data_IF_244366091526
#
_entry.id   IF_244366091526
#
_cell.length_a   1.000
_cell.length_b   1.000
_cell.length_c   1.000
_cell.angle_alpha   90.00
_cell.angle_beta   90.00
_cell.angle_gamma   90.00
#
_symmetry.space_group_name_H-M   'P 1'
#
loop_
_entity.id
_entity.type
_entity.pdbx_description
1 polymer ?
#
# COMPACT_ATOMS: atom_id res chain seq x y z
N UNK A 1 -2.68 22.82 12.50
CA UNK A 1 -3.43 21.94 13.21
C UNK A 1 -2.95 20.92 13.75
N UNK A 2 -3.25 20.39 15.05
CA UNK A 2 -2.77 19.20 15.29
C UNK A 2 -3.87 18.00 15.80
N UNK A 3 -2.75 16.79 15.64
CA UNK A 3 -4.24 15.90 16.43
C UNK A 3 -5.17 16.26 17.01
N UNK A 4 -4.75 16.83 18.20
CA UNK A 4 -5.33 17.06 19.49
C UNK A 4 -6.58 17.82 19.10
N UNK A 5 -6.67 18.71 18.03
CA UNK A 5 -8.14 19.61 17.63
C UNK A 5 -8.94 19.17 16.56
N UNK A 6 -8.94 17.45 16.28
CA UNK A 6 -9.41 17.07 15.75
C UNK A 6 -10.31 16.38 16.70
N UNK A 7 -10.19 16.39 17.97
CA UNK A 7 -10.27 15.07 19.33
C UNK A 7 -9.67 14.10 18.75
N UNK A 8 -9.40 13.42 18.51
CA UNK A 8 -8.39 12.26 17.82
C UNK A 8 -7.06 12.53 18.60
N UNK A 9 -7.51 11.84 19.87
CA UNK A 9 -6.38 11.59 20.78
C UNK A 9 -5.60 10.07 20.87
N UNK A 10 -5.02 10.03 19.44
CA UNK A 10 -3.82 8.55 19.25
C UNK A 10 -3.53 8.28 20.82
N UNK A 11 -2.78 8.92 21.66
CA UNK A 11 -2.28 8.26 22.66
C UNK A 11 -3.40 7.65 23.77
N UNK A 12 -4.46 7.96 23.40
CA UNK A 12 -6.20 7.47 24.12
C UNK A 12 -6.70 6.18 23.27
N UNK A 13 -6.51 6.38 22.24
CA UNK A 13 -7.37 5.73 21.00
C UNK A 13 -6.27 4.35 20.18
N UNK A 14 -6.30 3.13 21.39
CA UNK A 14 -5.49 2.37 20.97
C UNK A 14 -5.49 1.66 19.31
N UNK A 15 -6.94 1.61 19.19
CA UNK A 15 -7.31 0.91 17.58
C UNK A 15 -7.12 1.86 16.58
N UNK A 16 -7.03 3.44 17.07
CA UNK A 16 -6.87 4.04 15.73
C UNK A 16 -5.24 4.14 15.46
N UNK A 17 -4.39 4.08 16.56
CA UNK A 17 -2.60 4.00 16.82
C UNK A 17 -2.11 2.52 15.82
N UNK A 18 -3.13 1.95 16.45
CA UNK A 18 -2.88 0.34 15.51
C UNK A 18 -2.74 0.33 14.38
N UNK A 19 -3.98 0.96 13.74
CA UNK A 19 -4.21 1.19 12.60
C UNK A 19 -3.47 1.98 11.51
N UNK A 20 -3.00 3.15 11.92
CA UNK A 20 -1.97 4.16 11.70
C UNK A 20 -0.64 3.74 11.25
N UNK A 21 -0.13 2.77 12.53
CA UNK A 21 0.54 2.24 12.30
C UNK A 21 1.43 0.93 11.42
N UNK A 22 -0.15 0.05 11.09
CA UNK A 22 0.23 -0.89 10.45
C UNK A 22 0.15 -0.19 9.06
N UNK A 23 -0.88 0.79 8.49
CA UNK A 23 -0.66 1.24 7.19
C UNK A 23 0.24 2.11 7.12
N UNK A 24 0.86 2.86 8.04
CA UNK A 24 2.39 3.71 7.42
C UNK A 24 3.64 2.54 7.60
N UNK A 25 3.78 1.18 7.98
CA UNK A 25 4.24 0.14 7.92
C UNK A 25 3.85 -0.59 6.75
N UNK A 26 3.14 -0.74 5.74
CA UNK A 26 2.16 -1.32 4.83
C UNK A 26 3.06 0.05 3.91
N UNK A 27 2.81 1.06 3.46
CA UNK A 27 3.38 2.03 2.80
C UNK A 27 5.19 2.09 3.06
N UNK A 28 5.81 1.48 3.85
CA UNK A 28 7.50 1.43 4.21
C UNK A 28 7.72 0.16 3.38
N UNK A 29 7.18 -0.92 3.33
CA UNK A 29 7.58 -1.89 2.69
C UNK A 29 6.94 -1.87 0.97
N UNK A 30 5.96 -1.19 0.68
CA UNK A 30 5.49 -0.72 -0.63
C UNK A 30 6.98 -0.13 -1.36
N UNK A 31 7.39 1.07 -0.24
CA UNK A 31 8.52 2.22 -0.32
C UNK A 31 9.52 0.98 -0.78
N UNK A 32 9.99 0.41 0.11
CA UNK A 32 11.12 -0.52 -0.22
C UNK A 32 11.12 -1.81 -1.22
N UNK A 33 10.05 -1.77 -1.70
CA UNK A 33 9.66 -2.89 -2.83
C UNK A 33 9.78 -2.01 -4.06
N UNK A 34 9.37 -0.65 -4.69
CA UNK A 34 9.49 -0.27 -5.94
C UNK A 34 11.35 0.71 -5.98
N UNK A 35 11.63 0.39 -4.53
CA UNK A 35 12.59 0.92 -4.18
C UNK A 35 13.82 0.15 -4.65
N UNK A 36 13.53 -0.86 -5.07
CA UNK A 36 14.12 -2.43 -5.09
C UNK A 36 14.41 -2.55 -7.06
N UNK A 37 13.15 -2.02 -7.65
CA UNK A 37 13.17 -2.44 -8.70
C UNK A 37 13.97 -1.19 -9.44
N UNK A 38 13.71 0.21 -8.45
CA UNK A 38 14.81 1.18 -9.04
C UNK A 38 16.18 0.74 -8.98
N UNK A 39 16.92 0.01 -7.94
CA UNK A 39 17.99 -0.32 -7.71
C UNK A 39 18.56 -1.20 -8.64
N UNK A 40 17.78 -1.79 -9.59
CA UNK A 40 18.06 -2.48 -10.45
C UNK A 40 18.69 -1.94 -11.62
N UNK A 41 18.14 -0.81 -11.79
CA UNK A 41 18.50 0.43 -13.10
C UNK A 41 20.08 0.83 -12.71
N UNK A 42 20.28 1.56 -11.15
CA UNK A 42 22.11 1.32 -11.00
C UNK A 42 22.58 0.35 -10.97
N UNK A 43 22.39 -1.16 -11.03
CA UNK A 43 23.62 -1.96 -11.07
C UNK A 43 23.66 -2.51 -12.65
N UNK A 44 23.05 -1.99 -13.27
CA UNK A 44 23.45 -2.19 -14.95
C UNK A 44 24.29 -1.04 -15.73
N UNK A 45 24.01 0.38 -14.60
CA UNK A 45 24.95 1.36 -15.26
C UNK A 45 26.25 1.39 -14.34
N UNK A 46 25.83 1.03 -13.17
CA UNK A 46 27.43 0.42 -12.35
C UNK A 46 28.56 -0.65 -13.21
N UNK A 47 27.50 -1.51 -13.44
CA UNK A 47 28.17 -2.84 -14.54
C UNK A 47 29.08 -2.28 -15.90
N UNK A 48 28.28 -1.34 -16.85
CA UNK A 48 28.57 -0.45 -17.14
C UNK A 48 30.29 0.33 -17.24
N UNK A 49 30.14 0.81 -15.87
CA UNK A 49 31.08 1.71 -15.09
C UNK A 49 32.34 1.00 -14.67
N UNK A 50 32.20 -0.65 -14.82
CA UNK A 50 33.05 -1.36 -14.10
C UNK A 50 33.52 -1.78 -13.00
N UNK A 51 32.07 -1.64 -11.81
CA UNK A 51 32.27 -2.25 -10.87
C UNK A 51 31.27 -3.44 -10.88
N UNK A 52 31.96 -4.27 -10.66
CA UNK A 52 31.62 -5.70 -10.37
C UNK A 52 30.44 -5.76 -9.67
N UNK A 53 29.23 -5.27 -9.73
CA UNK A 53 28.27 -6.05 -8.41
C UNK A 53 27.89 -7.01 -8.65
N UNK A 54 27.73 -8.13 -7.41
CA UNK A 54 27.71 -9.11 -7.59
C UNK A 54 25.40 -9.54 -7.09
N UNK A 55 25.18 -8.74 -7.60
CA UNK A 55 23.49 -8.49 -7.54
C UNK A 55 23.38 -9.15 -8.92
N UNK A 56 24.11 -9.01 -10.11
CA UNK A 56 23.66 -9.35 -11.34
C UNK A 56 23.01 -11.04 -11.74
N UNK A 57 23.43 -11.88 -10.66
CA UNK A 57 23.03 -13.18 -11.08
C UNK A 57 21.95 -14.22 -10.26
N UNK A 58 21.07 -13.10 -9.56
CA UNK A 58 20.07 -14.16 -8.79
C UNK A 58 18.85 -13.09 -9.59
N UNK A 59 18.52 -12.49 -11.00
CA UNK A 59 16.75 -12.36 -11.16
C UNK A 59 15.60 -12.99 -10.53
N UNK A 60 16.12 -14.54 -10.02
CA UNK A 60 14.62 -15.24 -9.74
C UNK A 60 14.46 -14.78 -7.92
N UNK A 61 15.68 -14.60 -7.42
CA UNK A 61 15.82 -13.99 -5.99
C UNK A 61 15.17 -12.83 -5.75
N UNK A 62 15.68 -11.89 -6.48
CA UNK A 62 14.78 -10.50 -5.89
C UNK A 62 13.56 -10.74 -6.49
N UNK A 63 12.38 -11.28 -7.33
CA UNK A 63 11.27 -11.35 -7.24
C UNK A 63 10.53 -12.16 -6.63
N UNK A 64 11.34 -13.28 -5.63
CA UNK A 64 11.09 -13.56 -4.39
C UNK A 64 10.67 -12.63 -3.17
N UNK A 65 11.50 -11.84 -2.99
CA UNK A 65 11.94 -11.01 -2.20
C UNK A 65 11.09 -9.48 -2.28
N UNK A 66 11.20 -9.68 -4.04
CA UNK A 66 9.61 -8.32 -4.10
C UNK A 66 8.24 -9.12 -3.67
N UNK A 67 7.88 -10.35 -3.74
CA UNK A 67 6.69 -11.18 -3.19
C UNK A 67 6.62 -11.19 -2.12
N UNK A 68 7.39 -11.64 -1.15
CA UNK A 68 7.87 -11.16 0.37
C UNK A 68 7.48 -10.06 0.68
N UNK A 69 7.89 -8.94 0.16
CA UNK A 69 7.84 -7.38 0.55
C UNK A 69 6.24 -7.14 -0.08
N UNK A 70 5.75 -7.32 -1.00
CA UNK A 70 4.35 -7.34 -1.31
C UNK A 70 3.06 -7.90 -0.39
N UNK A 71 3.38 -9.47 -0.33
CA UNK A 71 2.72 -9.87 0.67
C UNK A 71 2.64 -9.23 2.58
N UNK A 72 3.91 -8.62 2.40
CA UNK A 72 4.11 -7.84 3.91
C UNK A 72 3.04 -6.46 3.76
N UNK A 73 2.87 -6.03 2.85
CA UNK A 73 2.41 -4.75 2.14
C UNK A 73 0.55 -4.99 2.62
N UNK A 74 0.46 -6.13 2.07
CA UNK A 74 -0.84 -6.73 1.33
C UNK A 74 -1.12 -7.15 3.09
N UNK A 75 -0.89 -7.81 4.22
CA UNK A 75 -1.11 -8.14 5.43
C UNK A 75 -0.91 -6.84 5.99
N UNK A 76 -0.02 -5.86 6.21
CA UNK A 76 0.10 -4.89 7.10
C UNK A 76 -1.48 -3.85 6.53
N UNK A 77 -1.76 -3.92 5.43
CA UNK A 77 -3.09 -3.21 4.72
C UNK A 77 -3.91 -3.83 5.91
N UNK A 78 -4.19 -5.01 5.50
CA UNK A 78 -4.99 -6.08 6.05
C UNK A 78 -5.35 -6.20 7.53
N UNK A 79 -4.15 -6.11 8.19
CA UNK A 79 -3.82 -5.57 9.54
C UNK A 79 -4.69 -4.24 9.89
N UNK A 80 -4.42 -3.27 9.13
CA UNK A 80 -5.07 -1.92 9.56
C UNK A 80 -6.32 -1.59 9.24
N UNK A 81 -7.09 -2.26 8.04
CA UNK A 81 -8.30 -2.57 8.01
C UNK A 81 -9.01 -3.09 9.08
N UNK A 82 -8.42 -4.39 9.63
CA UNK A 82 -9.27 -4.98 11.21
C UNK A 82 -8.88 -3.73 12.21
N UNK A 83 -7.93 -3.04 12.25
CA UNK A 83 -7.95 -2.70 13.66
C UNK A 83 -8.67 -0.98 13.27
N UNK A 84 -9.03 -1.01 12.05
CA UNK A 84 -9.98 0.66 12.07
C UNK A 84 -11.30 0.45 11.97
N UNK A 85 -11.92 -1.24 11.67
CA UNK A 85 -12.86 -1.89 11.46
C UNK A 85 -13.38 -2.04 10.40
N UNK A 86 -12.46 -1.51 9.18
CA UNK A 86 -12.90 -1.08 7.77
C UNK A 86 -13.68 -1.95 6.95
N UNK A 87 -14.58 -1.28 6.24
CA UNK A 87 -15.40 -2.57 5.05
C UNK A 87 -15.25 -3.03 4.83
N UNK A 88 -15.97 -3.87 4.09
CA UNK A 88 -15.37 -5.05 2.80
C UNK A 88 -15.04 -4.37 2.03
N UNK A 89 -15.99 -3.17 1.49
CA UNK A 89 -14.97 -2.32 0.22
C UNK A 89 -13.81 -2.02 0.57
N UNK A 90 -13.11 -1.42 1.24
CA UNK A 90 -11.44 -1.67 1.82
C UNK A 90 -10.86 -2.75 1.44
N UNK A 91 -11.43 -3.89 1.73
CA UNK A 91 -10.26 -5.50 1.39
C UNK A 91 -10.69 -5.99 0.44
N UNK A 92 -11.44 -5.77 -0.73
CA UNK A 92 -11.59 -6.16 -2.20
C UNK A 92 -10.93 -4.96 -3.07
N UNK A 93 -11.43 -3.31 -2.73
CA UNK A 93 -10.51 -2.96 -3.14
C UNK A 93 -8.40 -1.94 -2.57
N UNK A 94 -9.06 -1.96 -1.61
CA UNK A 94 -7.06 -1.62 -1.36
C UNK A 94 -6.34 -2.85 -1.49
N UNK A 95 -7.08 -4.02 -0.54
CA UNK A 95 -6.03 -5.04 -0.18
C UNK A 95 -6.16 -5.84 -1.77
N UNK A 96 -7.03 -6.08 -2.26
CA UNK A 96 -7.39 -7.19 -3.18
C UNK A 96 -6.77 -6.62 -4.34
N UNK A 97 -7.15 -5.33 -4.77
CA UNK A 97 -6.25 -4.33 -5.84
C UNK A 97 -5.34 -4.10 -5.46
N UNK A 98 -4.63 -3.97 -4.81
CA UNK A 98 -3.14 -4.07 -4.29
C UNK A 98 -2.56 -5.23 -4.48
N UNK A 99 -2.92 -6.37 -4.34
CA UNK A 99 -2.57 -7.49 -4.48
C UNK A 99 -2.26 -8.03 -5.78
N UNK A 100 -3.53 -7.95 -6.77
CA UNK A 100 -3.79 -7.69 -8.53
C UNK A 100 -2.55 -6.72 -8.92
N UNK A 101 -2.65 -5.66 -8.59
CA UNK A 101 -1.33 -4.90 -8.98
C UNK A 101 0.38 -5.02 -8.95
N UNK A 102 0.38 -5.09 -7.76
CA UNK A 102 1.83 -5.57 -7.08
C UNK A 102 2.29 -7.39 -8.08
N UNK A 103 1.01 -7.80 -7.81
CA UNK A 103 1.13 -9.20 -8.32
C UNK A 103 1.30 -9.30 -10.03
N UNK A 104 0.81 -8.67 -10.51
CA UNK A 104 0.80 -8.22 -12.10
C UNK A 104 2.66 -7.63 -12.42
N UNK A 105 2.87 -6.39 -11.61
CA UNK A 105 4.15 -5.66 -11.58
C UNK A 105 5.31 -7.00 -11.50
N UNK A 106 5.01 -8.03 -10.66
CA UNK A 106 6.04 -8.56 -9.96
C UNK A 106 6.45 -9.47 -11.48
N UNK A 107 5.18 -10.17 -12.24
CA UNK A 107 5.16 -10.88 -13.19
C UNK A 107 6.15 -10.27 -14.31
N UNK A 108 5.71 -8.91 -15.11
CA UNK A 108 5.73 -8.04 -15.85
C UNK A 108 7.00 -7.78 -16.02
N UNK A 109 7.51 -7.47 -14.87
CA UNK A 109 8.83 -6.35 -14.53
C UNK A 109 9.41 -7.37 -15.26
N UNK A 110 10.32 -7.00 -16.26
CA UNK A 110 11.87 -7.18 -16.10
C UNK A 110 12.93 -6.41 -16.05
N UNK A 111 13.41 -7.17 -15.01
CA UNK A 111 14.88 -6.24 -13.74
C UNK A 111 15.95 -6.31 -14.79
N UNK A 112 15.95 -6.86 -15.94
CA UNK A 112 17.35 -6.45 -16.50
C UNK A 112 17.13 -5.42 -17.57
N UNK A 113 15.91 -4.95 -18.00
CA UNK A 113 15.55 -3.91 -18.90
C UNK A 113 15.03 -2.80 -18.05
N UNK A 114 16.27 -1.95 -17.85
CA UNK A 114 15.89 -0.53 -17.60
C UNK A 114 14.63 0.66 -17.71
N UNK A 115 14.47 0.24 -18.95
CA UNK A 115 12.83 0.62 -19.57
C UNK A 115 11.96 0.58 -19.06
N UNK A 116 11.78 -1.41 -18.85
CA UNK A 116 10.83 -1.91 -18.06
C UNK A 116 10.88 -1.34 -16.65
N UNK A 117 11.88 -0.85 -16.07
CA UNK A 117 11.94 -0.94 -14.18
C UNK A 117 11.42 0.11 -14.11
N UNK A 118 11.94 1.33 -15.41
CA UNK A 118 11.11 2.99 -15.20
C UNK A 118 9.95 2.62 -15.09
N UNK A 119 9.39 1.84 -16.21
CA UNK A 119 8.00 2.43 -16.52
C UNK A 119 7.00 1.32 -14.80
N UNK A 120 7.39 0.73 -14.31
CA UNK A 120 7.05 -0.20 -13.60
C UNK A 120 7.00 0.61 -12.22
N UNK A 121 8.22 1.45 -12.15
CA UNK A 121 8.79 2.31 -10.62
C UNK A 121 7.51 3.33 -10.89
N UNK A 122 6.90 4.06 -12.06
CA UNK A 122 6.28 5.37 -11.96
C UNK A 122 5.15 4.59 -12.30
N UNK A 123 4.81 4.38 -12.81
CA UNK A 123 3.30 3.50 -13.05
C UNK A 123 3.09 2.78 -12.09
N UNK A 124 3.44 1.23 -11.72
CA UNK A 124 3.64 0.86 -10.69
C UNK A 124 3.13 1.47 -8.85
N UNK A 125 3.90 2.62 -9.14
CA UNK A 125 3.97 3.78 -7.97
C UNK A 125 2.01 4.05 -7.83
N UNK A 126 1.89 4.63 -9.23
CA UNK A 126 0.57 5.36 -9.30
C UNK A 126 -0.34 4.59 -9.03
N UNK A 127 -0.93 3.03 -10.21
CA UNK A 127 -1.67 1.59 -9.62
C UNK A 127 -1.70 1.32 -8.11
N UNK A 128 -0.60 1.23 -7.95
CA UNK A 128 -0.69 0.54 -6.56
C UNK A 128 -1.55 1.68 -5.80
N UNK A 129 -0.81 2.51 -5.26
CA UNK A 129 -1.06 4.12 -4.63
C UNK A 129 -2.72 4.28 -5.15
N UNK A 130 -3.07 4.52 -6.16
CA UNK A 130 -4.37 4.53 -6.36
C UNK A 130 -5.34 3.58 -6.18
N UNK A 131 -5.42 2.19 -6.18
CA UNK A 131 -5.94 1.23 -5.46
C UNK A 131 -5.57 1.74 -4.16
N UNK A 132 -4.97 1.70 -3.32
CA UNK A 132 -5.22 1.88 -2.14
C UNK A 132 -6.18 2.95 -1.42
N UNK A 133 -5.95 4.26 -2.24
CA UNK A 133 -6.62 5.47 -2.03
C UNK A 133 -7.97 5.01 -2.49
N UNK A 134 -8.03 4.71 -3.63
CA UNK A 134 -9.70 4.75 -4.02
C UNK A 134 -10.35 3.38 -3.13
N UNK A 135 -10.01 2.72 -2.71
CA UNK A 135 -10.41 1.17 -1.87
C UNK A 135 -10.67 2.49 -0.69
N UNK A 136 -9.51 2.82 0.10
CA UNK A 136 -10.06 3.60 1.33
C UNK A 136 -10.82 4.43 1.27
N UNK A 137 -11.04 5.64 0.38
CA UNK A 137 -11.76 6.68 -0.23
C UNK A 137 -13.50 5.89 -0.92
N UNK A 138 -13.43 4.91 -1.32
CA UNK A 138 -14.87 4.03 -1.51
C UNK A 138 -15.50 3.75 -0.56
N UNK A 139 -14.69 3.04 0.55
CA UNK A 139 -15.31 2.63 1.56
C UNK A 139 -15.40 3.19 3.10
N UNK A 140 -15.11 4.65 2.87
CA UNK A 140 -15.65 5.80 3.74
C UNK A 140 -16.55 6.67 3.16
N UNK A 141 -16.75 6.72 2.03
CA UNK A 141 -18.16 7.29 1.41
C UNK A 141 -19.56 6.52 1.13
N UNK A 142 -18.95 5.08 1.71
CA UNK A 142 -20.52 4.19 1.81
C UNK A 142 -20.32 4.37 3.39
N UNK A 143 -19.72 4.22 4.23
CA UNK A 143 -19.90 4.36 5.46
C UNK A 143 -20.50 5.63 5.57
N UNK A 144 -19.90 7.38 5.48
CA UNK A 144 -20.70 8.30 5.30
C UNK A 144 -21.77 8.16 4.81
N UNK A 145 -22.33 7.58 3.59
CA UNK A 145 -23.80 7.46 3.44
C UNK A 145 -24.76 6.40 3.94
N UNK A 146 -24.07 5.13 4.77
CA UNK A 146 -24.78 4.69 5.86
C UNK A 146 -25.21 5.39 7.20
N UNK A 147 -24.33 6.06 7.53
CA UNK A 147 -24.71 6.91 8.58
C UNK A 147 -25.52 8.00 8.22
N UNK A 148 -25.30 9.10 7.24
CA UNK A 148 -26.44 9.89 7.31
C UNK A 148 -28.01 9.37 7.01
N UNK A 149 -28.39 8.26 6.66
CA UNK A 149 -29.24 7.39 6.23
C UNK A 149 -30.04 6.88 7.65
N UNK A 150 -28.88 6.64 9.03
CA UNK A 150 -29.02 5.92 10.25
C UNK A 150 -29.59 7.30 10.61
N UNK A 151 -28.98 8.70 10.45
CA UNK A 151 -29.46 9.43 11.02
C UNK A 151 -30.70 10.53 10.92
N UNK A 152 -31.41 9.95 9.63
CA UNK A 152 -32.57 10.26 9.08
C UNK A 152 -33.92 9.46 9.44
N UNK A 153 -33.65 8.36 10.26
CA UNK A 153 -34.44 7.38 10.40
C UNK A 153 -34.85 7.59 11.84
N UNK A 154 -33.61 8.24 12.63
CA UNK A 154 -33.42 8.16 13.94
C UNK A 154 -34.42 9.57 14.40
N UNK A 155 -35.40 10.40 14.05
CA UNK A 155 -35.59 11.66 14.21
C UNK A 155 -36.38 11.64 15.89
N UNK A 156 -35.96 11.27 16.82
CA UNK A 156 -36.52 10.96 17.83
C UNK A 156 -35.13 11.75 19.34
N UNK A 157 -35.80 12.97 19.39
CA UNK A 157 -34.52 13.56 20.75
C UNK A 157 -34.23 12.73 21.81
N UNK A 158 -33.28 12.63 22.14
CA UNK A 158 -32.92 11.58 23.62
C UNK A 158 -32.78 12.91 24.36
N UNK A 159 -33.90 12.86 25.09
CA UNK A 159 -33.79 14.19 26.05
C UNK A 159 -33.09 13.75 27.55
#
# INVERSE_FOLDING_TARGET
MGFPALGVDLSSNWPALTAAACLYSSNVAWTVLYDMIYAHMDVRDDAQAGIKSIALKHNAQTKAILSGLAATQISLLAAAGLASGAGPAFYLGSCGGTALALGVMIKQVDLRDVKSCWWWFVNGCWITGGTVGIGLGVDYLIRLRESDFGEGQDGIPRG
#
